data_IF_713914206939
#
_entry.id   IF_713914206939
#
_cell.length_a   1.000
_cell.length_b   1.000
_cell.length_c   1.000
_cell.angle_alpha   90.00
_cell.angle_beta   90.00
_cell.angle_gamma   90.00
#
_symmetry.space_group_name_H-M   'P 1'
#
loop_
_entity.id
_entity.type
_entity.pdbx_description
1 polymer ?
#
# COMPACT_ATOMS: atom_id res chain seq x y z
N UNK A 1 11.95 8.83 -2.88
CA UNK A 1 12.92 7.58 -3.70
C UNK A 1 12.92 5.89 -2.81
N UNK A 2 12.57 5.20 -3.55
CA UNK A 2 11.98 3.93 -2.98
C UNK A 2 13.58 3.66 -2.57
N UNK A 3 13.26 2.37 -1.80
CA UNK A 3 14.42 1.17 -1.47
C UNK A 3 14.62 0.36 -2.89
N UNK A 4 15.73 -0.19 -2.80
CA UNK A 4 16.02 -1.28 -4.35
C UNK A 4 15.19 -1.78 -3.95
N UNK A 5 14.61 -2.77 -2.74
CA UNK A 5 13.41 -3.35 -2.97
C UNK A 5 11.94 -2.93 -3.64
N UNK A 6 11.70 -2.03 -3.18
CA UNK A 6 10.40 -1.23 -3.89
C UNK A 6 11.10 -1.05 -5.35
N UNK A 7 11.81 -0.31 -5.31
CA UNK A 7 12.45 -0.42 -7.30
C UNK A 7 12.03 -1.36 -7.79
N UNK A 8 13.14 -2.90 -7.41
CA UNK A 8 12.46 -3.96 -7.75
C UNK A 8 10.93 -4.40 -8.10
N UNK A 9 10.08 -4.17 -6.69
CA UNK A 9 8.74 -4.31 -7.44
C UNK A 9 8.18 -3.76 -8.11
N UNK A 10 8.45 -2.36 -8.23
CA UNK A 10 8.25 -1.40 -9.21
C UNK A 10 8.70 -2.34 -10.59
N UNK A 11 9.54 -3.22 -10.74
CA UNK A 11 9.98 -3.04 -12.18
C UNK A 11 9.24 -4.58 -12.44
N UNK A 12 8.66 -5.22 -11.46
CA UNK A 12 7.84 -6.08 -11.45
C UNK A 12 6.40 -5.83 -12.07
N UNK A 13 6.12 -4.80 -11.25
CA UNK A 13 4.60 -3.97 -11.57
C UNK A 13 4.43 -3.56 -13.26
N UNK A 14 5.65 -3.05 -13.53
CA UNK A 14 6.04 -2.61 -15.17
C UNK A 14 5.85 -3.78 -15.82
N UNK A 15 7.09 -4.68 -15.33
CA UNK A 15 7.12 -5.61 -17.08
C UNK A 15 5.61 -6.41 -16.79
N UNK A 16 4.91 -7.01 -15.87
CA UNK A 16 3.56 -7.47 -15.60
C UNK A 16 2.51 -6.61 -16.26
N UNK A 17 2.68 -5.81 -16.10
CA UNK A 17 1.66 -4.54 -16.61
C UNK A 17 0.61 -4.66 -15.58
N UNK A 18 0.79 -4.70 -14.25
CA UNK A 18 0.02 -4.67 -12.83
C UNK A 18 -0.08 -3.02 -12.71
N UNK A 19 -0.97 -2.09 -13.27
CA UNK A 19 -0.85 -0.48 -13.63
C UNK A 19 -1.69 0.38 -12.82
N UNK A 20 -1.99 1.45 -12.18
CA UNK A 20 -3.03 1.73 -11.11
C UNK A 20 -2.35 2.28 -9.78
N UNK A 21 -1.60 1.92 -9.85
CA UNK A 21 -1.05 1.79 -8.77
C UNK A 21 -0.02 3.21 -8.63
N UNK A 22 -0.33 4.01 -7.26
CA UNK A 22 0.15 5.11 -6.46
C UNK A 22 1.05 4.68 -5.55
N UNK A 23 3.06 5.09 -6.08
CA UNK A 23 3.45 4.75 -5.14
C UNK A 23 3.83 6.39 -3.84
N UNK A 24 4.44 5.77 -2.47
CA UNK A 24 3.72 6.55 -1.04
C UNK A 24 2.86 7.15 -0.91
N UNK A 25 1.94 6.37 -1.18
CA UNK A 25 -0.05 7.03 -1.42
C UNK A 25 0.24 7.26 0.31
N UNK A 26 -0.56 8.59 0.68
CA UNK A 26 -1.28 9.42 1.91
C UNK A 26 -3.06 8.81 2.10
N UNK A 27 -2.78 7.98 2.96
CA UNK A 27 -4.10 7.25 2.62
C UNK A 27 -4.72 7.04 3.86
N UNK A 28 -4.73 8.70 4.83
CA UNK A 28 -4.73 8.96 5.78
C UNK A 28 -5.30 10.75 5.89
N UNK A 29 -6.49 11.06 6.34
CA UNK A 29 -7.08 12.56 6.23
C UNK A 29 -5.82 13.30 6.83
N UNK A 30 -5.62 13.38 7.82
CA UNK A 30 -5.09 13.87 8.64
C UNK A 30 -3.44 13.71 9.24
N UNK A 31 -3.33 12.27 9.04
CA UNK A 31 -1.99 11.24 9.98
C UNK A 31 -1.08 11.08 8.06
N UNK A 32 0.30 11.77 8.41
CA UNK A 32 1.00 11.49 7.69
C UNK A 32 1.34 10.23 7.24
N UNK A 33 0.91 9.09 7.50
CA UNK A 33 1.09 7.90 7.59
C UNK A 33 0.54 7.83 5.42
N UNK A 34 1.75 6.96 4.86
CA UNK A 34 1.75 6.77 3.65
C UNK A 34 2.18 4.68 2.99
N UNK A 35 1.53 4.54 1.96
CA UNK A 35 1.61 3.23 2.10
C UNK A 35 2.85 3.38 0.66
N UNK A 36 3.53 2.46 0.75
CA UNK A 36 4.84 2.09 -0.15
C UNK A 36 4.33 1.95 -1.54
N UNK A 37 3.46 1.58 -2.06
CA UNK A 37 2.51 1.19 -3.34
C UNK A 37 0.86 1.10 -2.40
N UNK A 38 -0.22 1.79 -3.46
CA UNK A 38 -1.53 1.59 -3.27
C UNK A 38 -2.05 1.65 -4.49
N UNK A 39 -3.12 0.85 -4.81
CA UNK A 39 -4.42 0.95 -5.68
C UNK A 39 -5.70 1.19 -4.89
N UNK A 40 -5.85 2.61 -5.04
CA UNK A 40 -6.80 3.28 -4.54
C UNK A 40 -8.24 3.26 -4.91
N UNK A 41 -8.03 2.56 -5.98
CA UNK A 41 -9.60 2.37 -6.54
C UNK A 41 -9.78 1.00 -6.27
N UNK A 42 -8.94 0.00 -5.57
CA UNK A 42 -9.48 -1.05 -5.14
C UNK A 42 -8.93 -1.69 -3.85
N UNK A 43 -8.74 -0.13 -3.15
CA UNK A 43 -8.31 -0.30 -1.43
C UNK A 43 -7.34 -1.31 -1.13
N UNK A 44 -6.62 -1.82 -2.09
CA UNK A 44 -5.70 -2.56 -2.25
C UNK A 44 -4.28 -1.69 -1.60
N UNK A 45 -3.02 -2.17 -0.65
CA UNK A 45 -2.21 -1.16 -0.11
C UNK A 45 -0.73 -2.58 -0.31
N UNK A 46 0.33 -2.57 -0.59
CA UNK A 46 1.27 -2.99 -0.12
C UNK A 46 2.55 -2.25 0.33
N UNK A 47 3.29 -2.72 1.06
CA UNK A 47 4.49 -2.64 1.99
C UNK A 47 5.88 -3.16 1.71
N UNK A 48 6.71 -2.82 1.29
CA UNK A 48 8.02 -3.53 1.11
C UNK A 48 8.84 -3.51 2.46
N UNK A 49 8.88 -4.23 3.18
CA UNK A 49 9.64 -4.38 4.12
C UNK A 49 10.98 -5.10 4.16
N UNK A 50 11.86 -4.03 4.21
CA UNK A 50 13.62 -4.19 4.13
C UNK A 50 14.10 -4.65 5.79
N UNK A 51 14.83 -5.31 5.68
CA UNK A 51 15.66 -5.36 6.80
C UNK A 51 14.87 -6.38 8.35
N UNK A 52 14.16 -7.03 7.88
CA UNK A 52 13.20 -8.05 8.60
C UNK A 52 14.34 -8.77 9.90
N UNK A 53 15.77 -8.75 9.45
CA UNK A 53 16.81 -9.85 9.76
C UNK A 53 17.66 -9.11 10.63
N UNK A 54 17.46 -7.96 10.63
CA UNK A 54 18.42 -7.08 11.63
C UNK A 54 17.92 -6.76 13.36
N UNK A 55 16.95 -7.61 13.78
CA UNK A 55 16.04 -6.82 14.95
C UNK A 55 15.89 -5.72 15.23
N UNK A 56 15.25 -5.29 13.85
CA UNK A 56 14.73 -3.58 13.22
C UNK A 56 13.89 -3.15 14.41
N UNK A 57 14.39 -1.64 14.37
CA UNK A 57 13.40 -0.69 15.21
C UNK A 57 11.99 -0.89 14.97
N UNK A 58 11.35 -2.01 14.18
CA UNK A 58 9.93 -2.04 14.35
C UNK A 58 9.17 -3.22 15.20
N UNK A 59 10.40 -3.95 15.65
CA UNK A 59 9.65 -5.13 16.78
C UNK A 59 9.75 -4.81 18.20
N UNK A 60 10.17 -3.54 18.66
CA UNK A 60 10.00 -3.17 20.10
C UNK A 60 9.83 -1.81 20.28
N UNK A 61 8.97 -1.45 21.21
CA UNK A 61 8.86 0.18 21.74
C UNK A 61 7.36 0.47 20.97
N UNK A 62 7.68 1.89 20.88
CA UNK A 62 7.28 3.33 20.11
C UNK A 62 7.15 3.05 18.84
N UNK A 63 7.84 2.58 18.64
CA UNK A 63 7.77 2.71 16.73
C UNK A 63 6.66 1.11 16.14
N UNK A 64 6.69 -0.56 17.22
CA UNK A 64 6.09 -1.31 17.09
C UNK A 64 4.34 -0.85 17.19
N UNK A 65 4.45 -0.02 18.08
CA UNK A 65 3.04 0.79 18.84
C UNK A 65 2.23 1.70 17.44
N UNK A 66 3.20 2.63 16.81
CA UNK A 66 2.41 3.54 16.01
C UNK A 66 2.30 2.78 14.49
N UNK A 67 3.12 1.57 14.38
CA UNK A 67 2.77 0.84 13.37
C UNK A 67 1.44 -0.03 13.75
N UNK A 68 1.11 -0.33 14.84
CA UNK A 68 -0.47 -0.97 14.89
C UNK A 68 -1.43 0.22 14.61
N UNK A 69 -1.43 0.97 15.00
CA UNK A 69 -2.19 2.39 14.93
C UNK A 69 -2.29 2.61 13.57
N UNK A 70 -1.27 2.72 12.66
CA UNK A 70 -1.61 3.25 11.69
C UNK A 70 -2.28 1.40 10.49
N UNK A 71 -2.04 0.48 10.73
CA UNK A 71 -2.37 -0.80 10.48
C UNK A 71 -4.13 -0.84 10.71
N UNK A 72 -4.29 -0.59 12.02
CA UNK A 72 -5.23 -0.53 12.63
C UNK A 72 -6.49 0.15 11.75
N UNK A 73 -6.09 1.66 11.15
CA UNK A 73 -6.44 2.66 11.21
C UNK A 73 -7.39 2.48 9.46
N UNK A 74 -5.87 1.48 8.68
CA UNK A 74 -5.86 1.39 7.65
C UNK A 74 -6.77 0.27 6.94
N UNK A 75 -6.83 -0.81 8.37
CA UNK A 75 -8.44 -1.53 7.88
C UNK A 75 -9.91 -0.93 8.40
N UNK A 76 -9.87 -0.14 9.47
CA UNK A 76 -11.08 0.33 9.95
C UNK A 76 -11.30 1.52 8.19
N UNK A 77 -10.69 1.66 7.94
CA UNK A 77 -10.70 2.55 6.85
C UNK A 77 -11.23 1.65 5.50
N UNK A 78 -10.97 0.56 5.31
CA UNK A 78 -11.61 -0.04 4.17
C UNK A 78 -10.12 -1.04 3.25
N UNK A 79 -8.98 -0.45 3.96
CA UNK A 79 -7.68 -1.19 3.31
C UNK A 79 -7.57 -2.40 3.76
N UNK A 80 -7.29 -2.93 2.37
CA UNK A 80 -6.59 -4.28 2.56
C UNK A 80 -5.00 -4.09 2.26
N UNK A 81 -4.16 -4.20 3.25
CA UNK A 81 -2.74 -3.98 3.54
C UNK A 81 -1.61 -5.48 3.51
N UNK A 82 -1.52 -5.30 2.20
CA UNK A 82 -0.42 -6.61 2.28
C UNK A 82 1.30 -6.08 2.69
N UNK A 83 1.78 -6.96 3.73
CA UNK A 83 3.18 -6.43 3.26
C UNK A 83 4.16 -7.81 3.50
N UNK A 84 5.49 -7.32 2.52
CA UNK A 84 6.23 -8.69 1.95
C UNK A 84 7.39 -8.07 2.14
N UNK A 85 7.84 -9.15 2.70
CA UNK A 85 9.56 -9.12 2.92
C UNK A 85 9.89 -9.23 1.52
N UNK A 86 11.76 -8.89 1.66
CA UNK A 86 12.64 -8.99 0.56
C UNK A 86 13.14 -10.37 -0.47
N UNK A 87 12.61 -11.36 0.49
CA UNK A 87 12.24 -12.54 -0.07
C UNK A 87 11.44 -12.94 -1.21
N UNK A 88 9.73 -12.06 -0.17
CA UNK A 88 8.35 -12.35 -0.86
C UNK A 88 8.60 -11.38 -2.57
N UNK A 89 9.52 -10.45 -2.29
CA UNK A 89 9.84 -9.36 -3.57
C UNK A 89 10.17 -10.12 -4.58
N UNK A 90 11.59 -10.72 -4.30
CA UNK A 90 12.52 -11.47 -4.84
C UNK A 90 11.65 -12.85 -5.47
N UNK A 91 11.03 -13.32 -4.76
CA UNK A 91 10.90 -14.38 -5.63
C UNK A 91 9.66 -14.45 -6.56
N UNK A 92 9.17 -13.41 -6.23
CA UNK A 92 7.99 -12.98 -7.19
C UNK A 92 6.53 -13.47 -6.64
N UNK A 93 6.40 -13.86 -5.36
CA UNK A 93 5.47 -14.01 -4.48
C UNK A 93 4.27 -12.93 -4.28
N UNK A 94 5.10 -11.53 -3.95
CA UNK A 94 4.28 -10.38 -3.55
C UNK A 94 3.55 -10.11 -5.15
N UNK A 95 4.35 -9.48 -5.84
CA UNK A 95 3.56 -9.30 -7.19
C UNK A 95 2.52 -10.16 -7.96
N UNK A 96 2.30 -11.75 -7.51
CA UNK A 96 1.50 -12.53 -8.23
C UNK A 96 0.39 -12.92 -7.02
N UNK A 97 0.11 -12.76 -5.59
CA UNK A 97 -0.45 -11.64 -5.25
C UNK A 97 -1.45 -11.05 -4.80
N UNK A 98 -0.79 -9.80 -5.03
CA UNK A 98 -1.11 -8.14 -5.81
C UNK A 98 -2.22 -8.74 -7.14
N UNK A 99 -1.50 -9.10 -8.09
CA UNK A 99 -2.00 -9.66 -9.44
C UNK A 99 -3.49 -9.88 -9.21
N UNK A 100 -3.52 -11.21 -8.19
CA UNK A 100 -4.72 -12.16 -7.68
C UNK A 100 -5.79 -11.36 -7.42
N UNK A 101 -5.46 -10.36 -6.46
CA UNK A 101 -6.27 -9.71 -5.44
C UNK A 101 -6.86 -8.72 -6.84
N UNK A 102 -6.11 -8.11 -7.09
CA UNK A 102 -6.69 -6.89 -8.14
C UNK A 102 -7.62 -7.49 -9.21
N UNK A 103 -7.49 -9.03 -9.89
CA UNK A 103 -8.38 -9.62 -10.29
C UNK A 103 -9.77 -10.01 -9.93
N UNK A 104 -9.74 -10.42 -8.54
CA UNK A 104 -10.67 -10.74 -7.98
C UNK A 104 -11.57 -9.65 -7.59
N UNK A 105 -11.15 -8.27 -7.23
CA UNK A 105 -11.47 -7.19 -6.85
C UNK A 105 -12.25 -6.55 -8.03
N UNK A 106 -11.83 -7.02 -9.25
CA UNK A 106 -12.60 -6.34 -10.62
C UNK A 106 -13.77 -7.15 -10.94
N UNK A 107 -14.10 -8.24 -10.46
CA UNK A 107 -15.30 -9.14 -10.37
C UNK A 107 -16.22 -8.98 -9.19
N UNK A 108 -15.96 -8.50 -8.13
CA UNK A 108 -16.82 -8.50 -7.61
C UNK A 108 -17.04 -6.89 -7.39
N UNK A 109 -18.23 -6.11 -8.56
CA UNK A 109 -18.33 -4.79 -8.41
C UNK A 109 -18.78 -4.19 -7.11
N UNK A 110 -18.07 -3.33 -6.83
CA UNK A 110 -18.60 -2.63 -5.55
C UNK A 110 -19.89 -2.55 -5.12
N UNK A 111 -20.38 -3.15 -4.59
CA UNK A 111 -22.07 -2.51 -3.67
C UNK A 111 -21.87 -1.77 -2.62
N UNK A 112 -20.79 -1.41 -2.56
CA UNK A 112 -20.73 0.11 -1.64
C UNK A 112 -20.12 0.99 -2.21
N UNK A 113 -20.62 2.08 -2.41
CA UNK A 113 -20.69 3.78 -2.58
C UNK A 113 -19.40 4.32 -1.59
N UNK A 114 -19.51 3.85 -0.53
CA UNK A 114 -18.96 4.45 0.53
C UNK A 114 -17.43 4.76 0.59
N UNK A 115 -16.76 3.45 0.33
CA UNK A 115 -15.20 4.00 0.22
C UNK A 115 -14.83 4.13 -1.24
N UNK A 116 -15.28 4.49 -2.12
CA UNK A 116 -14.90 4.93 -3.30
C UNK A 116 -14.82 6.58 -3.37
N UNK A 117 -15.97 7.19 -2.09
CA UNK A 117 -16.06 8.63 -2.06
C UNK A 117 -15.02 9.00 -0.98
N UNK A 118 -14.23 8.64 -0.09
CA UNK A 118 -13.33 8.52 0.70
C UNK A 118 -12.21 8.56 0.10
N UNK A 119 -12.06 7.63 -0.60
CA UNK A 119 -10.50 7.32 -1.62
C UNK A 119 -10.72 8.60 -2.12
N UNK A 120 -11.77 9.29 -3.25
CA UNK A 120 -11.97 10.25 -4.01
C UNK A 120 -11.12 11.57 -2.82
N UNK A 121 -11.84 11.91 -2.08
CA UNK A 121 -11.27 13.10 -1.20
C UNK A 121 -9.55 12.91 -0.76
N UNK A 122 -9.22 11.49 -0.38
CA UNK A 122 -7.73 11.78 0.01
C UNK A 122 -7.13 12.09 -1.10
N UNK A 123 -7.28 11.39 -2.27
CA UNK A 123 -7.06 12.17 -3.49
C UNK A 123 -6.88 13.13 -4.10
N UNK A 124 -7.41 14.07 -3.76
CA UNK A 124 -7.94 15.43 -4.20
C UNK A 124 -7.41 16.28 -3.40
N UNK A 125 -7.20 15.63 -1.90
CA UNK A 125 -6.27 16.47 -1.17
C UNK A 125 -4.80 16.45 -1.36
N UNK A 126 -3.96 15.40 -1.59
CA UNK A 126 -2.94 15.08 -2.18
C UNK A 126 -2.39 15.95 -3.76
N UNK A 127 -3.57 16.14 -4.19
CA UNK A 127 -3.21 17.00 -5.72
C UNK A 127 -3.52 18.17 -5.19
N UNK A 128 -3.83 19.08 -4.17
CA UNK A 128 -3.46 20.16 -3.83
C UNK A 128 -2.34 20.62 -3.17
N UNK A 129 -2.04 19.44 -2.17
CA UNK A 129 -0.81 19.94 -1.90
C UNK A 129 0.88 19.71 -3.04
N UNK A 130 0.61 19.26 -4.40
CA UNK A 130 1.88 19.41 -5.40
C UNK A 130 0.95 20.52 -5.86
N UNK A 131 0.59 21.52 -5.88
CA UNK A 131 0.09 22.70 -6.64
C UNK A 131 0.79 23.76 -5.67
N UNK A 132 1.10 23.11 -4.54
CA UNK A 132 1.96 24.89 -3.77
C UNK A 132 2.90 24.48 -3.28
#
# INVERSE_FOLDING_TARGET
VGSGLELAFLAQCEFLKVDGYVMEYRFHATRRWRFDFAWPSRMIAAEIEGGTWSGGRHTRGSGYEKDCEKYNEAVRLGWSVLRFTGKMVKNGTAIFLIKEMLSERNKSECSSGLHLEECKRVCKAQEREKVE
#
